data_IF_485426738838
#
_entry.id   IF_485426738838
#
_cell.length_a   1.000
_cell.length_b   1.000
_cell.length_c   1.000
_cell.angle_alpha   90.00
_cell.angle_beta   90.00
_cell.angle_gamma   90.00
#
_symmetry.space_group_name_H-M   'P 1'
#
loop_
_entity.id
_entity.type
_entity.pdbx_description
1 polymer ?
#
# COMPACT_ATOMS: atom_id res chain seq x y z
N UNK A 1 30.32 3.22 18.25
CA UNK A 1 28.72 3.56 17.66
C UNK A 1 28.70 4.01 16.42
N UNK A 2 29.74 4.99 15.88
CA UNK A 2 29.70 4.87 14.22
C UNK A 2 30.09 4.07 13.39
N UNK A 3 30.71 2.36 13.67
CA UNK A 3 30.76 1.59 12.77
C UNK A 3 29.68 0.97 12.91
N UNK A 4 28.64 0.59 13.83
CA UNK A 4 27.22 0.14 13.92
C UNK A 4 26.33 0.83 13.26
N UNK A 5 26.32 2.17 13.04
CA UNK A 5 25.05 3.16 11.98
C UNK A 5 25.32 3.46 10.82
N UNK A 6 26.95 3.05 10.40
CA UNK A 6 27.04 2.48 9.07
C UNK A 6 26.57 1.41 8.67
N UNK A 7 26.62 0.18 9.06
CA UNK A 7 26.18 -1.28 8.65
C UNK A 7 24.66 -1.42 8.83
N UNK A 8 23.76 -0.28 9.10
CA UNK A 8 22.29 -0.41 9.15
C UNK A 8 22.14 0.60 8.36
N UNK A 9 22.97 1.18 7.27
CA UNK A 9 22.30 2.47 6.59
C UNK A 9 21.38 3.73 7.26
N UNK A 10 21.80 3.82 7.74
CA UNK A 10 21.52 4.97 9.28
C UNK A 10 21.82 6.02 8.34
N UNK A 11 21.51 7.26 7.59
CA UNK A 11 22.13 8.49 7.07
C UNK A 11 22.57 9.20 8.31
N UNK A 12 23.07 10.42 8.16
CA UNK A 12 23.88 11.42 8.74
C UNK A 12 22.86 12.43 9.05
N UNK A 13 21.79 12.47 8.60
CA UNK A 13 20.58 13.42 8.52
C UNK A 13 20.14 12.66 9.81
N UNK A 14 19.52 13.67 11.03
CA UNK A 14 18.96 13.22 12.18
C UNK A 14 17.58 12.99 11.67
N UNK A 15 17.17 11.68 11.74
CA UNK A 15 15.53 11.44 11.54
C UNK A 15 14.92 11.19 12.79
N UNK A 16 13.57 11.66 13.48
CA UNK A 16 12.93 11.58 14.17
C UNK A 16 12.13 10.21 14.05
N UNK A 17 12.71 8.72 14.57
CA UNK A 17 11.63 7.93 14.68
C UNK A 17 10.57 8.34 15.20
N UNK A 18 9.56 8.23 14.53
CA UNK A 18 8.16 8.76 15.09
C UNK A 18 7.58 6.94 15.60
N UNK A 19 6.98 6.42 16.33
CA UNK A 19 6.24 5.32 15.95
C UNK A 19 7.11 4.22 16.50
N UNK A 20 8.25 4.50 17.70
CA UNK A 20 8.89 3.60 18.46
C UNK A 20 9.14 4.15 19.79
N UNK A 21 8.02 4.64 20.60
CA UNK A 21 8.05 5.06 21.60
C UNK A 21 7.81 4.00 22.92
N UNK A 22 7.41 2.83 22.52
CA UNK A 22 7.27 1.31 22.96
C UNK A 22 8.91 0.57 23.22
N UNK A 23 9.68 1.20 22.82
CA UNK A 23 11.39 1.29 23.61
C UNK A 23 11.81 2.35 24.24
N UNK A 24 11.10 2.92 25.14
CA UNK A 24 11.44 3.91 25.80
C UNK A 24 11.55 3.10 27.08
N UNK A 25 10.29 2.31 27.65
CA UNK A 25 10.99 1.18 28.65
C UNK A 25 12.14 0.66 28.85
N UNK A 26 12.17 0.45 28.08
CA UNK A 26 13.55 -1.06 27.49
C UNK A 26 14.94 -0.50 28.33
N UNK A 27 14.82 1.35 27.63
CA UNK A 27 15.62 1.70 27.24
C UNK A 27 16.43 2.04 28.69
N UNK A 28 14.95 2.65 29.77
CA UNK A 28 15.24 2.94 31.24
C UNK A 28 15.61 2.01 31.66
N UNK A 29 14.90 0.92 31.72
CA UNK A 29 15.38 -0.39 32.56
C UNK A 29 16.98 -0.36 32.33
N UNK A 30 17.15 -0.62 31.22
CA UNK A 30 18.66 -0.51 30.46
C UNK A 30 19.46 0.10 31.31
N UNK A 31 19.00 1.51 31.42
CA UNK A 31 20.33 2.54 31.98
C UNK A 31 20.21 2.51 33.73
N UNK A 32 18.88 1.81 33.95
CA UNK A 32 18.68 1.76 35.72
C UNK A 32 19.77 0.46 36.26
N UNK A 33 20.16 -1.00 35.38
CA UNK A 33 21.25 -1.58 35.50
C UNK A 33 22.73 -1.59 35.29
N UNK A 34 22.81 -0.52 34.11
CA UNK A 34 23.98 0.16 34.15
C UNK A 34 25.24 0.56 35.15
N UNK A 35 26.24 -0.02 34.69
CA UNK A 35 27.38 0.07 35.75
C UNK A 35 28.90 0.25 35.02
N UNK A 36 29.68 0.76 35.23
CA UNK A 36 31.38 0.59 34.84
C UNK A 36 31.51 -0.33 34.22
N UNK A 37 31.18 -1.49 34.58
CA UNK A 37 31.67 -3.15 34.43
C UNK A 37 30.74 -3.39 33.10
N UNK A 38 30.19 -3.05 32.88
CA UNK A 38 28.66 -3.78 31.63
C UNK A 38 28.63 -2.96 30.93
N UNK A 39 28.81 -1.26 30.81
CA UNK A 39 28.08 -0.29 30.23
C UNK A 39 28.48 -0.48 28.89
N UNK A 40 29.44 -0.76 28.62
CA UNK A 40 29.53 -1.31 26.98
C UNK A 40 28.95 -2.54 26.66
N UNK A 41 28.79 -3.56 26.86
CA UNK A 41 27.96 -4.94 26.45
C UNK A 41 26.89 -3.98 26.27
N UNK A 42 25.82 -3.65 27.49
CA UNK A 42 24.89 -3.47 28.24
C UNK A 42 24.51 -2.02 27.04
N UNK A 43 25.33 -1.49 25.81
CA UNK A 43 25.20 -0.61 24.99
C UNK A 43 25.08 -1.02 24.04
N UNK A 44 25.63 -1.90 23.57
CA UNK A 44 25.87 -2.93 22.39
C UNK A 44 24.32 -3.63 22.83
N UNK A 45 23.90 -4.40 23.32
CA UNK A 45 22.99 -4.88 23.22
C UNK A 45 21.80 -4.36 23.23
N UNK A 46 21.45 -3.49 23.92
CA UNK A 46 20.41 -2.08 23.84
C UNK A 46 20.57 -1.65 22.04
N UNK A 47 21.71 -1.77 21.70
CA UNK A 47 21.64 -0.92 20.31
C UNK A 47 20.93 -1.81 19.40
N UNK A 48 21.42 -3.53 19.07
CA UNK A 48 21.35 -4.66 18.49
C UNK A 48 19.70 -4.97 18.83
N UNK A 49 19.16 -5.19 19.75
CA UNK A 49 17.71 -5.22 19.88
C UNK A 49 17.14 -4.00 19.50
N UNK A 50 17.44 -3.12 19.37
CA UNK A 50 16.56 -1.71 19.41
C UNK A 50 16.62 -1.73 17.83
N UNK A 51 18.08 -2.06 16.77
CA UNK A 51 18.13 -2.18 15.71
C UNK A 51 16.96 -3.50 14.74
N UNK A 52 17.14 -4.63 15.81
CA UNK A 52 16.32 -5.98 15.35
C UNK A 52 15.09 -5.68 15.61
N UNK A 53 14.56 -5.04 16.54
CA UNK A 53 12.92 -4.49 16.75
C UNK A 53 12.34 -3.34 15.11
N UNK A 54 13.35 -3.04 14.83
CA UNK A 54 13.39 -1.67 13.46
C UNK A 54 12.95 -2.41 12.39
N UNK A 55 14.24 -3.07 12.10
CA UNK A 55 13.90 -4.04 11.38
C UNK A 55 13.33 -5.05 10.70
N UNK A 56 12.66 -5.98 11.61
CA UNK A 56 11.40 -6.54 11.90
C UNK A 56 10.45 -5.29 11.25
N UNK A 57 9.97 -5.04 12.34
CA UNK A 57 9.17 -3.90 11.64
C UNK A 57 8.86 -2.92 10.25
N UNK A 58 10.76 -3.12 9.85
CA UNK A 58 10.13 -2.61 8.30
C UNK A 58 10.11 -3.85 7.35
N UNK A 59 10.38 -4.88 8.23
CA UNK A 59 10.00 -6.47 6.79
C UNK A 59 7.98 -6.98 7.14
N UNK A 60 7.69 -6.34 8.21
CA UNK A 60 6.18 -6.03 8.64
C UNK A 60 5.74 -5.13 7.42
N UNK A 61 5.97 -4.38 7.59
CA UNK A 61 5.67 -3.18 6.75
C UNK A 61 5.75 -3.42 4.76
N UNK A 62 6.24 -4.75 4.86
CA UNK A 62 6.60 -4.76 3.56
C UNK A 62 5.41 -5.58 2.88
N UNK A 63 5.54 -6.93 3.86
CA UNK A 63 4.38 -8.07 4.35
C UNK A 63 3.36 -7.49 3.43
N UNK A 64 2.78 -5.94 4.61
CA UNK A 64 1.44 -5.06 4.69
C UNK A 64 1.02 -4.96 3.50
N UNK A 65 2.16 -4.04 2.40
CA UNK A 65 2.04 -4.07 1.26
C UNK A 65 1.59 -4.88 0.28
N UNK A 66 2.24 -6.15 0.52
CA UNK A 66 2.24 -7.40 -0.66
C UNK A 66 0.79 -7.85 -0.51
N UNK A 67 0.19 -8.32 1.15
CA UNK A 67 -0.78 -8.68 1.54
C UNK A 67 -1.73 -7.72 1.05
N UNK A 68 -2.08 -6.36 1.06
CA UNK A 68 -3.07 -5.20 0.44
C UNK A 68 -3.29 -5.37 -0.91
N UNK A 69 -2.03 -5.48 -1.82
CA UNK A 69 -2.06 -5.66 -3.45
C UNK A 69 -2.61 -7.43 -3.64
N UNK A 70 -2.52 -8.19 -3.08
CA UNK A 70 -3.41 -9.51 -2.70
C UNK A 70 -4.76 -9.33 -3.25
N UNK A 71 -4.93 -9.58 -1.57
CA UNK A 71 -6.22 -8.88 -1.25
C UNK A 71 -7.08 -7.98 -2.69
N UNK A 72 -6.46 -6.74 -2.89
CA UNK A 72 -6.84 -6.09 -4.20
C UNK A 72 -6.97 -6.60 -5.07
N UNK A 73 -6.35 -7.59 -5.93
CA UNK A 73 -5.75 -8.33 -7.16
C UNK A 73 -7.36 -9.64 -6.71
N UNK A 74 -7.48 -10.09 -6.26
CA UNK A 74 -8.43 -11.36 -5.45
C UNK A 74 -10.15 -10.47 -5.71
N UNK A 75 -10.16 -9.08 -5.49
CA UNK A 75 -11.66 -8.68 -4.83
C UNK A 75 -11.75 -7.26 -5.37
N UNK A 76 -10.87 -6.82 -6.56
CA UNK A 76 -11.40 -5.58 -7.02
C UNK A 76 -11.65 -5.40 -8.18
N UNK A 77 -12.68 -6.63 -8.47
CA UNK A 77 -13.78 -6.74 -9.68
C UNK A 77 -15.29 -7.02 -8.79
N UNK A 78 -15.71 -6.47 -7.01
CA UNK A 78 -16.43 -6.60 -6.46
C UNK A 78 -16.73 -4.88 -6.06
N UNK A 79 -17.53 -4.62 -6.36
CA UNK A 79 -18.31 -3.37 -6.43
C UNK A 79 -18.17 -2.52 -5.17
N UNK A 80 -18.71 -3.31 -4.05
CA UNK A 80 -18.59 -3.29 -2.75
C UNK A 80 -16.81 -3.11 -2.24
N UNK A 81 -15.73 -3.86 -2.77
CA UNK A 81 -14.68 -3.51 -2.23
C UNK A 81 -14.10 -2.25 -2.21
N UNK A 82 -13.52 -1.86 -1.27
CA UNK A 82 -13.00 -0.93 -0.97
C UNK A 82 -12.08 -0.85 0.23
N UNK A 83 -11.15 0.65 0.29
CA UNK A 83 -10.13 0.61 1.31
C UNK A 83 -10.68 0.54 2.58
N UNK A 84 -11.56 1.00 2.70
CA UNK A 84 -12.56 0.17 4.60
C UNK A 84 -12.86 -0.99 4.35
N UNK A 85 -13.30 -1.70 3.36
CA UNK A 85 -13.62 -3.44 3.40
C UNK A 85 -12.11 -3.63 3.37
N UNK A 86 -11.24 -3.42 3.12
CA UNK A 86 -9.42 -3.89 3.13
C UNK A 86 -9.09 -3.78 4.17
N UNK A 87 -9.54 -2.68 4.95
CA UNK A 87 -8.76 -2.40 6.39
C UNK A 87 -9.39 -3.03 7.37
N UNK A 88 -10.73 -3.54 7.33
CA UNK A 88 -11.60 -4.36 8.36
C UNK A 88 -10.93 -6.22 8.43
N UNK A 89 -10.37 -6.70 6.99
CA UNK A 89 -9.96 -7.72 6.52
C UNK A 89 -8.61 -7.75 7.08
N UNK A 90 -7.70 -6.87 6.94
CA UNK A 90 -6.33 -6.71 7.32
C UNK A 90 -6.17 -6.51 8.76
N UNK A 91 -7.28 -5.92 9.22
CA UNK A 91 -7.39 -5.71 10.84
C UNK A 91 -6.38 -4.16 11.21
N UNK A 92 -6.70 -2.80 10.27
CA UNK A 92 -5.91 -2.11 10.34
C UNK A 92 -6.65 -0.84 10.30
N UNK A 93 -6.07 0.08 10.78
CA UNK A 93 -6.96 1.13 10.44
C UNK A 93 -7.04 2.16 9.30
N UNK A 94 -8.02 2.48 8.20
CA UNK A 94 -7.89 2.80 6.63
C UNK A 94 -7.00 4.20 6.89
N UNK A 95 -6.74 5.03 7.74
CA UNK A 95 -6.13 6.02 7.60
C UNK A 95 -4.29 5.73 7.13
N UNK A 96 -4.45 4.75 8.16
CA UNK A 96 -2.88 4.11 8.86
C UNK A 96 -2.68 3.40 7.09
N UNK A 97 -3.35 2.36 6.47
CA UNK A 97 -3.40 1.99 5.20
C UNK A 97 -3.44 3.01 4.17
N UNK A 98 -3.77 3.65 3.98
CA UNK A 98 -3.82 4.66 2.69
C UNK A 98 -3.15 5.49 3.13
N UNK A 99 -2.30 6.05 4.10
CA UNK A 99 -0.90 6.06 3.95
C UNK A 99 0.49 5.44 3.65
N UNK A 100 0.32 4.03 4.46
CA UNK A 100 1.60 3.56 4.02
C UNK A 100 1.61 3.12 2.83
N UNK A 101 0.38 2.90 2.02
CA UNK A 101 0.12 2.95 1.08
C UNK A 101 0.21 3.56 -0.49
N UNK A 102 0.16 5.15 0.28
CA UNK A 102 0.18 6.02 -1.03
C UNK A 102 1.99 6.33 -0.55
N UNK A 103 2.93 5.95 0.69
CA UNK A 103 4.47 6.81 0.68
C UNK A 103 5.00 5.41 -0.06
N UNK A 104 4.54 4.05 0.31
CA UNK A 104 5.44 3.10 -0.37
C UNK A 104 5.14 2.82 -2.02
N UNK A 105 3.87 3.22 -2.52
CA UNK A 105 3.63 2.95 -3.94
C UNK A 105 3.32 4.47 -4.86
N UNK A 106 4.00 5.34 -4.44
CA UNK A 106 3.90 6.88 -4.80
C UNK A 106 2.38 7.69 -5.30
N UNK A 107 1.53 6.17 -4.87
CA UNK A 107 -0.09 6.54 -5.67
C UNK A 107 -0.72 6.44 -4.47
N UNK A 108 -2.36 7.22 -4.16
CA UNK A 108 -3.44 6.53 -3.51
C UNK A 108 -3.72 5.48 -3.40
N UNK A 109 -4.12 4.88 -2.97
CA UNK A 109 -4.88 3.40 -2.77
C UNK A 109 -6.47 3.15 -3.33
N UNK A 110 -7.25 4.59 -3.72
CA UNK A 110 -8.19 4.83 -4.32
C UNK A 110 -7.92 4.76 -5.77
N UNK A 111 -6.68 5.58 -5.82
CA UNK A 111 -6.41 5.44 -7.26
C UNK A 111 -5.75 4.34 -8.04
N UNK A 112 -5.27 3.44 -7.50
CA UNK A 112 -4.17 2.51 -7.45
C UNK A 112 -5.77 1.65 -7.64
N UNK A 113 -6.97 1.11 -7.26
CA UNK A 113 -8.29 0.44 -7.48
C UNK A 113 -8.55 0.53 -8.61
N UNK A 114 -8.49 2.21 -9.01
CA UNK A 114 -9.36 3.18 -10.16
C UNK A 114 -8.66 2.06 -11.33
N UNK A 115 -7.52 2.13 -11.29
CA UNK A 115 -6.65 2.39 -12.79
C UNK A 115 -6.41 0.49 -12.78
N UNK A 116 -6.90 -0.51 -11.79
CA UNK A 116 -7.00 -1.78 -11.77
C UNK A 116 -7.99 -1.99 -12.70
N UNK A 117 -9.73 -1.64 -12.33
CA UNK A 117 -10.95 -1.30 -12.80
C UNK A 117 -10.90 -0.99 -13.81
N UNK A 118 -10.00 0.09 -14.51
CA UNK A 118 -10.12 0.78 -15.80
C UNK A 118 -9.53 -0.51 -16.60
N UNK A 119 -8.26 -0.94 -16.31
CA UNK A 119 -7.49 -1.99 -17.03
C UNK A 119 -8.62 -3.01 -17.28
N UNK A 120 -9.58 -3.73 -16.60
CA UNK A 120 -10.28 -4.44 -16.78
C UNK A 120 -11.24 -4.52 -17.81
N UNK A 121 -11.92 -3.05 -17.68
CA UNK A 121 -12.91 -2.22 -18.00
C UNK A 121 -12.14 -2.09 -19.85
N UNK A 122 -10.82 -2.44 -19.89
CA UNK A 122 -9.90 -2.00 -21.51
C UNK A 122 -10.59 -3.16 -21.53
N UNK A 123 -10.38 -3.90 -21.16
CA UNK A 123 -9.80 -6.16 -21.34
C UNK A 123 -10.72 -6.21 -21.96
N UNK A 124 -11.95 -6.12 -21.37
CA UNK A 124 -13.43 -6.80 -21.56
C UNK A 124 -13.67 -6.04 -22.98
N UNK A 125 -13.44 -4.88 -23.33
CA UNK A 125 -13.85 -4.11 -25.05
C UNK A 125 -12.96 -4.28 -25.55
N UNK A 126 -12.15 -4.44 -25.62
CA UNK A 126 -10.87 -5.29 -26.39
C UNK A 126 -11.46 -6.79 -26.76
N UNK A 127 -11.56 -8.00 -25.68
CA UNK A 127 -12.52 -9.04 -26.04
C UNK A 127 -14.11 -9.43 -26.61
N UNK A 128 -14.45 -7.81 -27.13
CA UNK A 128 -15.51 -7.77 -27.61
C UNK A 128 -17.11 -7.45 -26.77
N UNK A 129 -16.72 -7.23 -25.27
CA UNK A 129 -18.17 -6.50 -24.86
C UNK A 129 -18.63 -5.36 -25.05
N UNK A 130 -19.78 -5.53 -25.88
CA UNK A 130 -20.06 -4.09 -26.38
C UNK A 130 -20.79 -3.30 -25.73
N UNK A 131 -21.22 -3.48 -24.79
CA UNK A 131 -22.28 -3.25 -23.54
C UNK A 131 -21.38 -2.35 -22.17
N UNK A 132 -22.19 -1.36 -22.63
CA UNK A 132 -21.00 -0.03 -21.23
C UNK A 132 -21.33 -0.60 -19.74
N UNK A 133 -22.62 -0.98 -19.86
CA UNK A 133 -23.34 -1.32 -18.20
C UNK A 133 -22.66 -2.62 -18.30
N UNK A 134 -22.61 -3.35 -18.85
CA UNK A 134 -21.71 -4.81 -18.73
C UNK A 134 -20.48 -5.38 -18.29
N UNK A 135 -19.79 -4.15 -19.40
CA UNK A 135 -18.10 -3.47 -19.26
C UNK A 135 -17.88 -3.15 -17.62
N UNK A 136 -18.90 -2.06 -17.16
CA UNK A 136 -19.04 -1.61 -15.56
C UNK A 136 -19.28 -2.46 -14.71
N UNK A 137 -20.31 -3.11 -14.86
CA UNK A 137 -20.41 -4.54 -13.92
C UNK A 137 -19.27 -5.59 -13.45
N UNK A 138 -18.60 -5.91 -15.01
CA UNK A 138 -17.40 -7.03 -15.34
C UNK A 138 -16.23 -6.27 -14.47
N UNK A 139 -15.99 -4.79 -14.51
CA UNK A 139 -15.06 -4.47 -13.87
C UNK A 139 -15.26 -3.87 -12.40
N UNK A 140 -16.53 -4.21 -11.50
CA UNK A 140 -16.65 -3.96 -10.40
C UNK A 140 -17.08 -1.85 -9.93
N UNK A 141 -17.63 -2.40 -11.04
CA UNK A 141 -18.29 -0.87 -11.15
C UNK A 141 -19.98 -1.17 -10.96
N UNK A 142 -20.83 -0.64 -9.77
CA UNK A 142 -22.52 -1.02 -10.07
C UNK A 142 -22.87 0.14 -10.20
N UNK A 143 -22.34 1.18 -10.29
CA UNK A 143 -23.23 2.63 -11.42
C UNK A 143 -22.38 2.90 -12.81
N UNK A 144 -23.29 2.44 -13.83
CA UNK A 144 -22.49 2.36 -15.04
C UNK A 144 -22.58 4.10 -15.32
N UNK A 145 -23.06 4.76 -14.82
CA UNK A 145 -23.14 6.44 -15.13
C UNK A 145 -21.74 6.73 -14.32
N UNK A 146 -21.47 6.19 -12.91
CA UNK A 146 -20.21 6.34 -12.45
C UNK A 146 -18.86 5.93 -13.14
N UNK A 147 -19.24 5.05 -13.66
CA UNK A 147 -18.35 4.58 -14.49
C UNK A 147 -17.41 5.04 -15.56
N UNK A 148 -18.87 5.73 -16.47
CA UNK A 148 -18.44 6.16 -17.32
C UNK A 148 -17.65 7.50 -17.54
N UNK A 149 -18.10 8.24 -15.94
CA UNK A 149 -16.90 9.28 -15.68
C UNK A 149 -15.85 8.83 -15.14
N UNK A 150 -15.35 8.05 -14.49
CA UNK A 150 -14.03 7.27 -14.05
C UNK A 150 -13.15 7.11 -15.79
N UNK A 151 -13.96 6.51 -16.34
CA UNK A 151 -13.19 5.85 -17.71
C UNK A 151 -13.04 7.09 -18.29
N UNK A 152 -13.86 8.26 -18.27
CA UNK A 152 -13.62 9.24 -19.09
C UNK A 152 -11.90 10.20 -18.71
N UNK A 153 -12.15 10.19 -17.43
CA UNK A 153 -10.94 11.02 -16.35
C UNK A 153 -9.61 10.29 -16.60
N UNK A 154 -9.82 9.00 -16.36
CA UNK A 154 -8.26 7.99 -17.03
C UNK A 154 -8.25 7.59 -18.23
N UNK A 155 -9.36 7.71 -19.31
CA UNK A 155 -8.72 7.61 -20.86
C UNK A 155 -9.01 8.55 -21.92
N UNK A 156 -9.48 9.43 -21.04
CA UNK A 156 -9.73 11.09 -21.86
C UNK A 156 -10.72 10.71 -23.36
N UNK A 157 -11.73 9.43 -23.10
CA UNK A 157 -12.51 9.38 -24.70
C UNK A 157 -14.10 8.75 -23.17
N UNK A 158 -14.86 8.59 -23.99
CA UNK A 158 -16.00 7.63 -23.66
C UNK A 158 -15.61 6.47 -23.77
N UNK A 159 -16.19 5.41 -23.03
CA UNK A 159 -16.27 3.96 -23.11
C UNK A 159 -17.26 4.00 -24.44
N UNK A 160 -18.12 4.66 -24.84
CA UNK A 160 -18.62 4.17 -26.19
C UNK A 160 -17.93 4.30 -27.71
N UNK A 161 -17.28 5.46 -27.24
CA UNK A 161 -16.36 6.08 -28.28
C UNK A 161 -14.70 5.22 -28.40
N UNK A 162 -14.47 4.06 -27.42
CA UNK A 162 -13.73 3.46 -27.04
C UNK A 162 -13.79 2.01 -27.92
N UNK A 163 -14.88 1.75 -27.80
CA UNK A 163 -15.77 0.45 -28.44
C UNK A 163 -15.76 0.81 -29.61
N UNK A 164 -16.17 1.62 -30.15
CA UNK A 164 -16.47 2.19 -31.51
C UNK A 164 -14.92 2.13 -31.91
N UNK A 165 -13.80 2.81 -32.03
CA UNK A 165 -12.75 2.60 -32.56
C UNK A 165 -11.83 1.13 -32.23
N UNK A 166 -11.95 0.50 -31.86
CA UNK A 166 -11.48 -0.88 -31.64
C UNK A 166 -12.55 -1.78 -32.36
N UNK A 167 -13.95 -1.51 -33.03
CA UNK A 167 -14.64 -2.34 -33.94
C UNK A 167 -14.16 -2.16 -35.47
N UNK A 168 -14.06 -0.73 -35.38
CA UNK A 168 -13.59 0.04 -37.01
C UNK A 168 -11.96 -0.95 -37.11
N UNK A 169 -10.99 -1.05 -36.19
CA UNK A 169 -10.06 -1.79 -36.32
C UNK A 169 -9.90 -3.30 -36.89
N UNK A 170 -10.96 -4.01 -36.02
CA UNK A 170 -10.87 -5.60 -36.58
C UNK A 170 -11.45 -5.45 -37.77
N UNK A 171 -12.33 -4.69 -38.92
CA UNK A 171 -12.75 -4.58 -39.77
C UNK A 171 -11.22 -4.16 -40.82
#
# INVERSE_FOLDING_TARGET
AYEYIGRFGICEDYRVFNGYEYLVPFWKESLDIAREDNIDLLSESVLVYSFARMSAEKKDKSDLISRMIELTNEYFTDSAFTISVLADEIGYDKKYLSSVFKRKKGITYTNYLKGLRIRRAVFYMEEGVNSVKNVALLSGYSDPLYFSKVFVSEMGITPKEFIKQKQSKKE
#
